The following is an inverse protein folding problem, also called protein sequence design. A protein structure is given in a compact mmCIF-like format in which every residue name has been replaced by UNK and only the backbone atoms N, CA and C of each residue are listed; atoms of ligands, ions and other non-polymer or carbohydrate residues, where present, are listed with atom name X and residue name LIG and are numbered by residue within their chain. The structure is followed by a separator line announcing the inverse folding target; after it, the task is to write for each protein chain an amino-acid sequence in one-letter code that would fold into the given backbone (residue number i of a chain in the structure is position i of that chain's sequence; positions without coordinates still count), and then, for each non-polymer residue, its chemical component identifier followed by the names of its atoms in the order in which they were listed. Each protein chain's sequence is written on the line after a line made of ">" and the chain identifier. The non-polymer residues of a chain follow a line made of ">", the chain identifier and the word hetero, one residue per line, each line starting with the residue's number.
data_IF_574406234925
#
_entry.id   IF_574406234925
#
_cell.length_a   1.000
_cell.length_b   1.000
_cell.length_c   1.000
_cell.angle_alpha   90.00
_cell.angle_beta   90.00
_cell.angle_gamma   90.00
#
_symmetry.space_group_name_H-M   'P 1'
#
loop_
_entity.id
_entity.type
_entity.pdbx_description
1 polymer ?
#
# COMPACT_ATOMS: atom_id res chain seq x y z
N UNK A 1 -39.61 32.39 -41.09
CA UNK A 1 -39.19 31.72 -41.19
C UNK A 1 -38.22 31.99 -40.01
N UNK A 2 -38.03 30.86 -39.34
CA UNK A 2 -37.35 30.54 -37.82
C UNK A 2 -36.21 29.82 -38.18
N UNK A 3 -35.88 30.73 -37.58
CA UNK A 3 -34.30 29.88 -37.75
C UNK A 3 -34.32 29.19 -35.88
N UNK A 4 -34.32 28.27 -35.94
CA UNK A 4 -34.24 27.76 -34.53
C UNK A 4 -32.75 27.22 -34.29
N UNK A 5 -32.10 27.92 -34.04
CA UNK A 5 -30.57 27.05 -33.65
C UNK A 5 -31.21 26.33 -32.59
N UNK A 6 -31.10 24.98 -32.78
CA UNK A 6 -31.31 24.20 -31.89
C UNK A 6 -29.77 24.22 -31.65
N UNK A 7 -29.69 24.84 -30.58
CA UNK A 7 -28.20 24.44 -29.99
C UNK A 7 -28.16 23.55 -29.03
N UNK A 8 -27.61 22.09 -29.48
CA UNK A 8 -27.57 21.20 -28.86
C UNK A 8 -26.40 21.53 -27.98
N UNK A 9 -27.04 21.37 -26.87
CA UNK A 9 -25.95 22.03 -25.66
C UNK A 9 -25.30 20.17 -25.95
N UNK A 10 -23.95 19.99 -26.37
CA UNK A 10 -23.22 18.96 -25.73
C UNK A 10 -22.72 19.09 -25.19
N UNK A 11 -23.07 18.95 -23.64
CA UNK A 11 -22.35 18.73 -22.26
C UNK A 11 -21.76 17.66 -22.86
N UNK A 12 -21.05 17.87 -23.52
CA UNK A 12 -19.65 16.72 -22.86
C UNK A 12 -19.56 16.69 -21.70
N UNK A 13 -20.30 15.65 -20.92
CA UNK A 13 -19.79 15.17 -19.74
C UNK A 13 -18.30 14.77 -19.73
N UNK A 14 -17.66 15.24 -19.80
CA UNK A 14 -16.22 14.86 -19.61
C UNK A 14 -16.30 14.21 -18.17
N UNK A 15 -16.67 12.27 -18.63
CA UNK A 15 -16.82 11.86 -17.23
C UNK A 15 -15.03 12.21 -17.24
N UNK A 16 -14.91 12.77 -15.66
CA UNK A 16 -13.28 12.81 -15.32
C UNK A 16 -14.22 11.27 -14.34
N UNK A 17 -13.49 10.08 -15.07
CA UNK A 17 -13.28 9.36 -14.64
C UNK A 17 -11.94 9.88 -13.65
N UNK A 18 -12.64 9.98 -12.93
CA UNK A 18 -11.59 9.91 -11.38
C UNK A 18 -10.94 8.24 -11.25
N UNK A 19 -10.07 8.49 -11.53
CA UNK A 19 -9.66 7.19 -11.78
C UNK A 19 -9.31 7.33 -9.59
N UNK A 20 -10.23 6.98 -9.14
CA UNK A 20 -9.70 6.86 -7.85
C UNK A 20 -8.59 5.97 -7.17
N UNK A 21 -7.40 6.71 -7.77
CA UNK A 21 -6.57 6.31 -6.97
C UNK A 21 -6.82 6.18 -5.51
N UNK A 22 -7.05 5.27 -5.28
CA UNK A 22 -7.58 5.42 -3.31
C UNK A 22 -5.69 6.05 -3.09
N UNK A 23 -6.19 6.90 -2.56
CA UNK A 23 -5.48 7.61 -1.85
C UNK A 23 -5.00 6.55 -0.37
N UNK A 24 -4.02 6.59 -0.49
CA UNK A 24 -3.37 5.43 1.07
C UNK A 24 -4.25 5.61 1.97
N UNK A 25 -4.79 5.02 2.29
CA UNK A 25 -5.93 6.07 3.99
C UNK A 25 -4.90 5.87 4.96
N UNK A 26 -4.44 6.70 5.62
CA UNK A 26 -3.57 6.79 6.93
C UNK A 26 -4.32 5.46 8.08
N UNK A 27 -3.25 5.03 8.53
CA UNK A 27 -3.37 4.01 9.65
C UNK A 27 -3.97 4.29 11.03
N UNK A 28 -4.24 3.29 11.80
CA UNK A 28 -3.99 3.78 13.23
C UNK A 28 -2.45 4.26 14.08
N UNK A 29 -1.56 3.45 13.19
CA UNK A 29 -0.63 3.96 13.61
C UNK A 29 0.51 4.91 13.20
N UNK A 30 -0.21 5.71 11.87
CA UNK A 30 0.20 6.96 11.49
C UNK A 30 0.96 6.42 10.13
N UNK A 31 1.16 5.21 9.77
CA UNK A 31 1.47 4.77 8.67
C UNK A 31 -0.28 4.89 7.22
N UNK A 32 0.96 3.96 6.17
CA UNK A 32 -0.27 4.11 5.02
C UNK A 32 -1.03 2.70 4.77
N UNK A 33 -2.42 2.72 4.46
CA UNK A 33 -2.63 1.26 4.54
C UNK A 33 -3.51 0.77 3.01
N UNK A 34 -2.29 -0.39 2.54
CA UNK A 34 -2.77 -0.76 1.58
C UNK A 34 -3.64 -1.87 1.77
N UNK A 35 -4.74 -2.29 0.86
CA UNK A 35 -5.98 -3.70 1.04
C UNK A 35 -5.60 -5.03 0.00
N UNK A 36 -5.11 -5.95 0.49
CA UNK A 36 -4.69 -7.17 -0.20
C UNK A 36 -5.18 -8.23 0.21
N UNK A 37 -6.26 -8.84 -0.97
CA UNK A 37 -7.02 -9.80 -1.18
C UNK A 37 -8.26 -9.67 0.32
N UNK A 38 -8.35 -8.35 0.62
CA UNK A 38 -9.47 -7.98 1.73
C UNK A 38 -8.36 -7.90 3.27
N UNK A 39 -7.26 -7.85 2.89
CA UNK A 39 -6.60 -7.65 4.27
C UNK A 39 -5.89 -6.22 4.36
N UNK A 40 -6.61 -4.94 4.97
CA UNK A 40 -5.76 -4.02 5.38
C UNK A 40 -4.60 -4.38 5.62
N UNK A 41 -3.08 -3.76 5.11
CA UNK A 41 -1.73 -3.69 5.44
C UNK A 41 -1.48 -2.32 5.82
N UNK A 42 -1.16 -2.37 6.97
CA UNK A 42 0.05 -0.59 7.03
C UNK A 42 0.64 -0.94 7.25
N UNK A 43 1.47 0.00 6.33
CA UNK A 43 3.23 0.45 6.45
C UNK A 43 3.57 1.50 7.43
N UNK A 44 4.63 1.40 8.67
CA UNK A 44 5.37 2.18 8.87
C UNK A 44 6.77 2.31 9.35
N UNK A 45 7.14 3.22 8.26
CA UNK A 45 9.03 3.28 8.57
C UNK A 45 9.10 3.98 10.39
N UNK A 46 10.26 3.23 10.71
CA UNK A 46 10.69 3.72 11.65
C UNK A 46 12.25 3.85 12.01
N UNK A 47 12.59 4.79 11.71
CA UNK A 47 14.19 4.72 11.20
C UNK A 47 14.68 3.82 10.29
N UNK A 48 15.60 2.84 10.58
CA UNK A 48 15.67 1.58 9.52
C UNK A 48 14.63 0.51 9.41
N UNK A 49 13.36 0.49 10.61
CA UNK A 49 13.00 -0.63 10.61
C UNK A 49 11.34 -0.30 9.97
N UNK A 50 11.28 -1.44 8.96
CA UNK A 50 9.70 -1.48 8.60
C UNK A 50 8.90 -2.32 9.22
N UNK A 51 7.67 -1.72 9.17
CA UNK A 51 6.76 -2.08 9.88
C UNK A 51 5.43 -2.40 9.41
N UNK A 52 5.21 -3.53 8.78
CA UNK A 52 3.82 -3.83 8.71
C UNK A 52 2.84 -4.37 9.64
N UNK A 53 2.06 -3.49 9.68
CA UNK A 53 0.84 -4.15 10.49
C UNK A 53 -0.29 -4.72 9.42
N UNK A 54 -0.95 -5.94 9.81
CA UNK A 54 -1.86 -7.21 8.98
C UNK A 54 -3.07 -7.31 9.72
N UNK A 55 -4.04 -6.83 8.98
CA UNK A 55 -5.41 -6.84 9.67
C UNK A 55 -5.90 -7.89 9.01
N UNK A 56 -7.22 -8.36 9.35
CA UNK A 56 -8.47 -9.36 8.90
C UNK A 56 -9.01 -8.23 8.91
N UNK A 57 -10.08 -8.95 7.28
CA UNK A 57 -10.98 -8.60 6.79
C UNK A 57 -12.04 -7.14 7.12
N UNK A 58 -12.29 -7.57 8.69
CA UNK A 58 -13.35 -7.06 9.82
C UNK A 58 -12.23 -6.31 10.29
N UNK A 59 -10.86 -5.70 9.95
CA UNK A 59 -10.15 -4.69 10.47
C UNK A 59 -9.63 -4.97 12.00
N UNK A 60 -10.00 -6.16 12.41
CA UNK A 60 -9.29 -6.40 13.29
C UNK A 60 -7.53 -7.30 13.24
N UNK A 61 -7.07 -6.96 13.98
CA UNK A 61 -5.48 -7.49 13.88
C UNK A 61 -5.43 -8.92 13.36
N UNK A 62 -4.59 -9.86 12.62
CA UNK A 62 -4.14 -10.71 11.94
C UNK A 62 -3.10 -11.00 12.60
N UNK A 63 -3.25 -12.26 13.49
CA UNK A 63 -1.88 -13.22 13.75
C UNK A 63 -1.09 -13.16 12.84
N UNK A 64 0.20 -12.76 12.23
CA UNK A 64 1.40 -13.07 11.95
C UNK A 64 2.28 -14.20 11.81
N UNK A 65 2.05 -14.44 12.90
CA UNK A 65 3.03 -16.12 13.75
C UNK A 65 3.20 -16.99 12.60
N UNK A 66 2.22 -17.43 11.95
CA UNK A 66 2.71 -18.50 10.62
C UNK A 66 3.19 -17.44 9.21
N UNK A 67 2.73 -16.18 9.02
CA UNK A 67 3.63 -16.01 7.82
C UNK A 67 4.75 -15.89 7.45
N UNK A 68 5.20 -15.60 6.39
CA UNK A 68 6.44 -15.55 5.68
C UNK A 68 6.68 -14.61 4.77
N UNK A 69 6.98 -13.82 5.09
CA UNK A 69 7.46 -12.43 3.78
C UNK A 69 8.50 -12.09 3.97
N UNK A 70 8.73 -10.91 2.85
CA UNK A 70 9.74 -9.86 2.55
C UNK A 70 9.29 -8.60 1.74
N UNK A 71 10.36 -7.70 2.05
CA UNK A 71 9.88 -6.17 1.56
C UNK A 71 10.95 -6.30 0.45
N UNK A 72 10.50 -5.72 -0.83
CA UNK A 72 11.58 -5.39 -1.66
C UNK A 72 11.43 -3.71 -1.99
N UNK A 73 12.70 -3.23 -1.70
CA UNK A 73 12.87 -1.83 -1.67
C UNK A 73 13.82 -1.35 -2.47
N UNK A 74 13.00 -0.51 -3.27
CA UNK A 74 13.57 0.43 -4.23
C UNK A 74 13.74 1.90 -3.66
N UNK A 75 15.11 2.07 -3.69
CA UNK A 75 15.61 3.68 -3.52
C UNK A 75 15.28 4.46 -4.34
N UNK A 76 15.49 5.87 -4.26
CA UNK A 76 15.24 7.00 -5.33
C UNK A 76 16.62 6.61 -6.07
N UNK A 77 17.26 5.95 -6.40
CA UNK A 77 18.55 5.92 -7.16
C UNK A 77 18.26 4.68 -8.25
N UNK A 78 17.15 4.23 -7.58
CA UNK A 78 16.66 2.62 -8.51
C UNK A 78 17.43 1.60 -7.70
N UNK A 79 18.21 1.56 -6.44
CA UNK A 79 18.55 0.24 -6.26
C UNK A 79 18.18 -0.13 -5.66
N UNK A 80 17.28 -1.68 -5.55
CA UNK A 80 16.57 -2.64 -5.63
C UNK A 80 17.32 -3.63 -4.51
N UNK A 81 16.84 -3.56 -3.08
CA UNK A 81 17.03 -4.63 -1.60
C UNK A 81 15.60 -5.33 -1.40
N UNK A 82 16.06 -6.40 -0.92
CA UNK A 82 15.15 -7.49 -0.75
C UNK A 82 15.77 -7.57 1.19
N UNK A 83 14.14 -7.27 1.78
CA UNK A 83 14.84 -7.36 2.98
C UNK A 83 14.18 -8.53 3.46
N UNK A 84 14.73 -9.56 4.59
CA UNK A 84 13.48 -10.36 4.95
C UNK A 84 12.53 -9.96 6.26
N UNK A 85 11.44 -10.36 6.15
CA UNK A 85 10.69 -9.89 7.20
C UNK A 85 10.05 -11.07 8.27
N UNK A 86 10.32 -10.81 9.61
CA UNK A 86 9.82 -11.40 10.78
C UNK A 86 8.76 -11.08 10.96
N UNK A 87 7.85 -12.37 11.70
CA UNK A 87 6.50 -12.22 12.43
C UNK A 87 7.01 -11.34 13.73
N UNK A 88 6.18 -10.38 14.62
CA UNK A 88 6.11 -9.92 15.83
C UNK A 88 4.83 -9.39 15.90
N UNK A 89 4.60 -10.28 17.44
CA UNK A 89 3.13 -10.11 17.93
C UNK A 89 2.88 -8.80 17.90
N UNK A 90 1.79 -8.73 17.86
CA UNK A 90 0.38 -9.19 17.95
C UNK A 90 0.89 -9.49 15.87
N UNK A 91 0.71 -8.88 15.38
CA UNK A 91 0.23 -8.69 14.41
C UNK A 91 0.93 -8.08 13.20
N UNK A 92 2.39 -7.85 13.13
CA UNK A 92 3.26 -7.35 12.73
C UNK A 92 3.91 -8.21 11.97
N UNK A 93 4.95 -7.85 10.55
CA UNK A 93 5.83 -8.29 9.91
C UNK A 93 6.68 -7.16 10.26
N UNK A 94 8.12 -7.51 10.51
CA UNK A 94 8.94 -6.11 10.60
C UNK A 94 10.28 -6.59 10.16
N UNK A 95 10.84 -5.44 9.04
CA UNK A 95 12.73 -5.90 8.80
C UNK A 95 13.64 -5.07 9.15
N UNK A 96 14.61 -5.23 8.85
CA UNK A 96 15.51 -3.63 9.11
C UNK A 96 16.58 -3.55 7.61
N UNK A 97 16.52 -2.28 7.56
CA UNK A 97 17.03 -1.90 6.56
C UNK A 97 18.64 -1.66 6.78
N UNK A 98 19.84 -1.87 5.78
CA UNK A 98 21.19 -1.10 6.46
C UNK A 98 21.19 0.24 6.11
N UNK A 99 20.21 0.80 5.56
CA UNK A 99 20.48 2.48 5.38
C UNK A 99 18.95 2.73 5.48
N UNK A 100 18.78 4.51 6.15
CA UNK A 100 17.64 4.87 6.11
C UNK A 100 16.79 4.98 4.54
N UNK A 101 15.53 4.57 4.64
CA UNK A 101 15.23 5.25 3.15
C UNK A 101 15.18 6.46 2.94
N UNK A 102 15.12 7.66 2.09
CA UNK A 102 14.90 8.53 1.46
C UNK A 102 13.65 8.59 0.91
N UNK A 103 13.18 9.42 0.58
CA UNK A 103 11.19 10.34 0.37
C UNK A 103 11.61 9.43 -1.55
N UNK A 104 10.20 9.35 -1.84
CA UNK A 104 10.12 8.39 -2.62
C UNK A 104 10.67 7.07 -3.50
N UNK A 105 10.68 6.55 -2.15
CA UNK A 105 11.12 5.19 -2.50
C UNK A 105 9.93 4.09 -2.53
N UNK A 106 10.30 2.71 -3.08
CA UNK A 106 9.12 2.07 -2.83
C UNK A 106 9.52 0.94 -2.48
N UNK A 107 8.44 0.94 -1.74
CA UNK A 107 8.51 -0.58 -0.71
C UNK A 107 7.08 -1.34 -1.20
N UNK A 108 7.51 -2.84 -1.35
CA UNK A 108 6.39 -3.83 -2.34
C UNK A 108 6.80 -4.88 -0.57
N UNK A 109 5.64 -4.92 0.27
CA UNK A 109 5.28 -6.05 0.80
C UNK A 109 5.14 -7.12 -0.11
N UNK A 110 5.41 -8.27 0.64
CA UNK A 110 4.90 -9.76 -0.30
C UNK A 110 5.24 -10.74 0.84
N UNK A 111 3.98 -11.72 1.35
CA UNK A 111 3.96 -12.32 2.30
C UNK A 111 2.94 -13.64 1.95
N UNK A 112 3.21 -14.82 2.50
CA UNK A 112 2.34 -15.83 2.04
C UNK A 112 1.38 -16.15 3.49
N UNK A 113 0.07 -16.26 3.51
CA UNK A 113 -1.29 -16.32 4.52
C UNK A 113 -1.75 -17.59 4.05
N UNK A 114 -1.64 -18.38 4.29
CA UNK A 114 -2.48 -20.01 4.59
C UNK A 114 -2.63 -20.62 2.92
N UNK A 115 -1.18 -20.47 1.74
CA UNK A 115 -1.12 -20.27 0.54
C UNK A 115 -1.91 -19.20 -0.39
N UNK A 116 -2.33 -18.29 0.28
CA UNK A 116 -2.51 -16.65 -0.18
C UNK A 116 -1.00 -15.98 -0.22
N UNK A 117 -1.08 -15.35 -1.51
CA UNK A 117 -0.11 -14.23 -1.59
C UNK A 117 -0.64 -12.62 -1.50
N UNK A 118 -0.11 -12.08 -0.19
CA UNK A 118 -0.59 -11.07 -0.52
C UNK A 118 0.83 -10.30 -0.62
N UNK A 119 0.28 -9.13 -1.66
CA UNK A 119 1.20 -8.01 -2.17
C UNK A 119 0.68 -6.56 -1.84
N UNK A 120 1.35 -5.82 -0.93
CA UNK A 120 1.40 -4.35 -0.95
C UNK A 120 2.31 -3.36 -1.61
N UNK A 121 1.73 -2.25 -1.85
CA UNK A 121 2.74 -1.70 -2.96
C UNK A 121 2.73 0.01 -2.42
N UNK A 122 3.58 0.56 -1.80
CA UNK A 122 3.63 1.91 -0.98
C UNK A 122 5.16 2.55 -1.44
N UNK A 123 5.02 3.70 -1.53
CA UNK A 123 6.17 4.85 -1.80
C UNK A 123 5.48 5.80 -0.95
N UNK A 124 7.33 6.08 -0.40
CA UNK A 124 7.84 6.91 0.90
C UNK A 124 7.61 8.63 0.61
N UNK A 125 7.35 9.05 1.65
CA UNK A 125 7.14 10.77 1.02
C UNK A 125 8.44 11.38 1.06
#
# INVERSE_FOLDING_TARGET
>A
MFKHGLFALLIAMAATVSLAQTQPKKGANGGMIVTSQGHPIEFVLKGQDLVFYVSDDDGSPLSTKAMRGRATVQDGGGKTTTVPLEPAAPNMMVGKLQAPLGSKARVVFSANLHGHSLTARYVTE
#
